data_IF_497162760198
#
_entry.id   IF_497162760198
#
_cell.length_a   1.000
_cell.length_b   1.000
_cell.length_c   1.000
_cell.angle_alpha   90.00
_cell.angle_beta   90.00
_cell.angle_gamma   90.00
#
_symmetry.space_group_name_H-M   'P 1'
#
loop_
_entity.id
_entity.type
_entity.pdbx_description
1 polymer ?
#
# COMPACT_ATOMS: atom_id res chain seq x y z
N UNK A 1 3.74 -11.86 45.38
CA UNK A 1 4.60 -11.54 44.63
C UNK A 1 4.96 -12.62 43.57
N UNK A 2 4.09 -12.14 42.52
CA UNK A 2 3.26 -13.13 41.79
C UNK A 2 4.26 -12.88 39.82
N UNK A 3 4.48 -13.72 39.71
CA UNK A 3 5.64 -13.72 38.68
C UNK A 3 4.77 -14.37 37.53
N UNK A 4 3.85 -12.89 37.04
CA UNK A 4 3.48 -13.48 36.02
C UNK A 4 4.19 -12.55 34.21
N UNK A 5 5.46 -13.89 33.86
CA UNK A 5 5.49 -13.61 32.99
C UNK A 5 5.73 -14.74 32.20
N UNK A 6 4.82 -14.82 31.44
CA UNK A 6 4.89 -15.76 29.76
C UNK A 6 3.35 -15.45 29.47
N UNK A 7 3.23 -14.56 28.93
CA UNK A 7 2.19 -14.50 27.67
C UNK A 7 2.69 -15.55 26.58
N UNK A 8 1.50 -16.86 26.51
CA UNK A 8 2.27 -17.61 25.51
C UNK A 8 1.63 -17.00 24.62
N UNK A 9 2.67 -16.57 23.23
CA UNK A 9 2.84 -16.21 21.52
C UNK A 9 2.28 -17.78 20.84
N UNK A 10 2.42 -18.43 21.54
CA UNK A 10 2.40 -19.97 20.89
C UNK A 10 0.32 -20.62 20.49
N UNK A 11 0.61 -19.82 19.38
CA UNK A 11 -0.88 -20.94 18.38
C UNK A 11 -1.22 -19.98 17.66
N UNK A 12 -0.75 -18.92 17.00
CA UNK A 12 -1.61 -18.66 15.77
C UNK A 12 -1.01 -19.33 14.46
N UNK A 13 -1.01 -20.45 14.49
CA UNK A 13 -0.54 -21.72 13.67
C UNK A 13 -1.66 -22.94 13.15
N UNK A 14 -2.70 -21.99 12.93
CA UNK A 14 -3.39 -22.67 11.80
C UNK A 14 -3.81 -22.37 10.83
N UNK A 15 -2.87 -23.03 9.57
CA UNK A 15 -2.63 -22.59 8.21
C UNK A 15 -3.92 -22.73 7.76
N UNK A 16 -4.82 -22.06 7.58
CA UNK A 16 -6.04 -22.02 6.59
C UNK A 16 -5.60 -22.22 5.37
N UNK A 17 -6.77 -22.81 4.44
CA UNK A 17 -6.40 -22.96 3.17
C UNK A 17 -6.42 -22.16 1.86
N UNK A 18 -5.14 -21.55 1.62
CA UNK A 18 -4.96 -20.63 0.95
C UNK A 18 -6.27 -20.55 -0.50
N UNK A 19 -6.18 -19.25 -0.63
CA UNK A 19 -7.11 -19.21 -1.73
C UNK A 19 -6.38 -18.92 -3.27
N UNK A 20 -6.76 -19.97 -4.25
CA UNK A 20 -6.64 -20.72 -5.93
C UNK A 20 -7.16 -19.34 -6.85
N UNK A 21 -6.45 -18.60 -7.45
CA UNK A 21 -6.72 -18.20 -8.46
C UNK A 21 -6.47 -19.14 -9.91
N UNK A 22 -7.92 -19.92 -10.47
CA UNK A 22 -7.95 -20.38 -11.71
C UNK A 22 -8.13 -19.22 -12.89
N UNK A 23 -7.12 -19.30 -13.62
CA UNK A 23 -6.98 -18.88 -15.30
C UNK A 23 -7.74 -20.13 -15.63
N UNK A 24 -8.82 -19.40 -16.50
CA UNK A 24 -9.40 -20.02 -17.52
C UNK A 24 -9.17 -19.87 -19.03
N UNK A 25 -9.17 -20.43 -20.10
CA UNK A 25 -9.21 -20.31 -21.53
C UNK A 25 -10.35 -20.77 -21.73
N UNK A 26 -11.45 -20.06 -21.76
CA UNK A 26 -12.74 -20.95 -21.99
C UNK A 26 -12.97 -21.64 -20.39
N UNK A 27 -13.25 -22.99 -21.07
CA UNK A 27 -13.29 -24.22 -19.70
C UNK A 27 -12.38 -24.63 -19.02
N UNK A 28 -11.32 -24.40 -19.78
CA UNK A 28 -9.98 -25.01 -19.32
C UNK A 28 -9.00 -24.46 -18.62
N UNK A 29 -8.72 -24.95 -17.51
CA UNK A 29 -7.36 -24.07 -16.47
C UNK A 29 -6.14 -24.12 -17.24
N UNK A 30 -5.66 -23.12 -17.25
CA UNK A 30 -4.34 -22.95 -17.96
C UNK A 30 -3.32 -22.33 -16.51
N UNK A 31 -4.16 -21.76 -15.99
CA UNK A 31 -2.94 -21.26 -14.98
C UNK A 31 -3.62 -21.18 -13.24
N UNK A 32 -2.70 -21.84 -12.55
CA UNK A 32 -3.13 -21.76 -11.05
C UNK A 32 -2.42 -20.73 -10.42
N UNK A 33 -2.95 -19.83 -9.43
CA UNK A 33 -2.04 -18.90 -8.75
C UNK A 33 -2.68 -19.35 -7.34
N UNK A 34 -1.70 -19.60 -6.39
CA UNK A 34 -1.78 -19.63 -5.05
C UNK A 34 -1.83 -18.16 -4.06
N UNK A 35 -2.37 -17.63 -3.36
CA UNK A 35 -2.99 -16.65 -3.13
C UNK A 35 -2.89 -16.62 -1.08
N UNK A 36 -2.69 -15.47 -0.25
CA UNK A 36 -2.74 -15.66 0.73
C UNK A 36 -3.54 -14.31 1.16
N UNK A 37 -4.18 -14.20 2.18
CA UNK A 37 -4.91 -13.50 2.68
C UNK A 37 -5.27 -12.97 4.14
N UNK A 38 -5.18 -12.01 4.72
CA UNK A 38 -5.52 -11.81 5.74
C UNK A 38 -6.10 -10.10 6.17
N UNK A 39 -7.02 -10.49 7.57
CA UNK A 39 -8.02 -9.38 7.49
C UNK A 39 -7.03 -9.30 8.89
N UNK A 40 -7.21 -7.82 9.53
CA UNK A 40 -6.49 -7.48 10.79
C UNK A 40 -7.30 -6.51 11.35
N UNK A 41 -7.92 -6.02 12.57
CA UNK A 41 -8.09 -4.60 13.42
C UNK A 41 -7.07 -3.48 13.47
N UNK A 42 -7.56 -2.87 13.91
CA UNK A 42 -6.67 -1.43 14.57
C UNK A 42 -6.09 -1.84 15.77
N UNK A 43 -6.14 -3.13 16.41
CA UNK A 43 -5.16 -3.49 17.32
C UNK A 43 -4.50 -4.35 17.33
N UNK A 44 -4.13 -4.78 15.64
CA UNK A 44 -3.28 -5.82 15.50
C UNK A 44 -3.59 -7.93 15.44
N UNK A 45 -5.28 -7.35 15.77
CA UNK A 45 -5.83 -8.88 15.85
C UNK A 45 -5.66 -9.45 14.24
N UNK A 46 -5.34 -10.37 14.03
CA UNK A 46 -6.13 -11.05 12.76
C UNK A 46 -7.34 -11.53 13.12
N UNK A 47 -8.21 -11.34 12.27
CA UNK A 47 -9.75 -11.69 12.33
C UNK A 47 -10.27 -12.52 11.19
N UNK A 48 -9.51 -12.68 10.40
CA UNK A 48 -9.37 -13.79 9.20
C UNK A 48 -8.44 -14.18 8.21
N UNK A 49 -8.07 -14.86 8.12
CA UNK A 49 -7.01 -15.55 7.05
C UNK A 49 -7.49 -16.36 5.98
N UNK A 50 -7.06 -16.29 4.85
CA UNK A 50 -6.90 -18.14 3.74
C UNK A 50 -5.39 -17.68 3.59
N UNK A 51 -4.61 -18.73 4.29
CA UNK A 51 -3.19 -19.63 3.74
C UNK A 51 -2.84 -18.99 4.90
N UNK A 52 -1.81 -18.57 4.53
CA UNK A 52 -0.59 -18.10 5.97
C UNK A 52 -0.56 -16.81 6.50
N UNK A 53 -0.52 -16.34 7.73
CA UNK A 53 -0.73 -14.56 7.96
C UNK A 53 0.67 -14.52 8.58
N UNK A 54 1.79 -14.87 8.46
CA UNK A 54 2.87 -14.98 9.55
C UNK A 54 3.70 -14.98 7.62
N UNK A 55 3.05 -15.30 6.20
CA UNK A 55 4.25 -15.25 5.35
C UNK A 55 5.02 -14.04 5.19
N UNK A 56 6.13 -13.75 5.37
CA UNK A 56 7.34 -12.76 5.42
C UNK A 56 7.40 -12.71 3.81
N UNK A 57 7.13 -11.44 3.33
CA UNK A 57 7.90 -10.56 2.06
C UNK A 57 8.19 -9.29 1.88
N UNK A 58 8.09 -8.58 0.87
CA UNK A 58 8.20 -7.05 0.90
C UNK A 58 7.17 -6.58 0.67
N UNK A 59 6.96 -5.49 1.58
CA UNK A 59 5.83 -4.65 1.00
C UNK A 59 5.67 -3.80 -0.25
N UNK A 60 6.35 -3.30 -0.75
CA UNK A 60 7.10 -2.76 -1.90
C UNK A 60 6.51 -0.96 -1.63
N UNK A 61 5.92 -0.86 -2.81
CA UNK A 61 4.74 0.17 -2.95
C UNK A 61 3.94 0.06 -2.30
N UNK A 62 3.24 -0.78 -1.61
CA UNK A 62 2.18 -0.50 -0.22
C UNK A 62 2.81 0.04 0.55
N UNK A 63 3.99 0.21 0.90
CA UNK A 63 4.42 1.23 2.38
C UNK A 63 4.21 2.48 2.00
N UNK A 64 4.02 3.35 0.88
CA UNK A 64 4.52 4.86 0.44
C UNK A 64 3.65 5.47 1.44
N UNK A 65 1.91 4.80 1.76
CA UNK A 65 1.08 6.06 2.86
C UNK A 65 2.22 6.09 4.00
N UNK A 66 2.37 5.25 4.62
CA UNK A 66 3.55 5.40 6.01
C UNK A 66 4.71 5.77 6.18
N UNK A 67 5.28 5.88 4.28
CA UNK A 67 6.78 6.98 4.31
C UNK A 67 6.04 8.13 4.35
N UNK A 68 4.76 8.39 3.91
CA UNK A 68 4.78 9.94 3.60
C UNK A 68 4.14 10.85 5.23
N UNK A 69 4.41 9.77 6.32
CA UNK A 69 4.26 10.48 7.72
C UNK A 69 5.04 11.27 8.07
N UNK A 70 6.26 11.37 7.62
CA UNK A 70 7.72 12.68 8.32
C UNK A 70 6.70 13.65 7.65
N UNK A 71 6.70 13.54 6.10
CA UNK A 71 6.16 14.73 5.75
C UNK A 71 5.17 15.97 6.57
N UNK A 72 4.05 14.99 6.65
CA UNK A 72 3.32 15.83 7.20
C UNK A 72 3.76 15.85 8.91
N UNK A 73 4.74 15.15 9.60
CA UNK A 73 4.79 15.71 10.94
C UNK A 73 5.69 16.92 11.05
N UNK A 74 6.89 16.40 10.04
CA UNK A 74 8.07 17.46 10.12
C UNK A 74 7.69 19.01 9.75
N UNK A 75 6.22 19.39 9.47
CA UNK A 75 5.61 20.55 8.79
C UNK A 75 5.57 20.78 7.33
N UNK A 76 7.04 19.99 6.57
CA UNK A 76 7.01 20.15 5.57
C UNK A 76 5.96 20.10 4.36
N UNK A 77 4.76 19.32 4.61
CA UNK A 77 3.28 19.39 3.68
C UNK A 77 2.35 20.88 4.14
N UNK A 78 2.93 21.60 5.41
CA UNK A 78 2.16 22.86 5.61
C UNK A 78 2.68 23.85 4.76
N UNK A 79 3.52 23.57 4.51
CA UNK A 79 4.88 24.58 2.98
C UNK A 79 4.17 24.59 1.85
N UNK A 80 3.67 23.69 1.90
CA UNK A 80 3.13 23.40 0.27
C UNK A 80 1.37 23.77 -0.27
N UNK A 81 1.37 24.32 1.26
CA UNK A 81 -0.13 25.02 1.65
C UNK A 81 -1.40 23.55 1.73
N UNK A 82 -0.84 22.32 2.39
CA UNK A 82 -1.83 21.09 2.67
C UNK A 82 -2.78 20.96 2.07
N UNK A 83 -2.32 21.00 0.35
CA UNK A 83 -2.93 20.66 -1.00
C UNK A 83 -2.84 19.03 -0.78
N UNK A 84 -3.97 18.36 -1.08
CA UNK A 84 -4.11 17.27 -0.71
C UNK A 84 -3.90 16.10 -1.95
N UNK A 85 -3.67 16.66 -3.44
CA UNK A 85 -3.03 16.64 -4.53
C UNK A 85 -1.86 15.78 -4.29
N UNK A 86 -0.89 17.21 -3.78
CA UNK A 86 0.47 16.65 -3.12
C UNK A 86 0.63 15.54 -2.09
N UNK A 87 -0.49 15.94 -1.55
CA UNK A 87 -0.29 14.62 -0.52
C UNK A 87 -0.94 13.04 -0.97
N UNK A 88 -1.63 13.16 -1.91
CA UNK A 88 -1.92 12.06 -2.78
C UNK A 88 -0.86 11.30 -3.32
N UNK A 89 -0.13 12.34 -4.23
CA UNK A 89 0.80 11.85 -5.23
C UNK A 89 2.16 11.21 -4.50
N UNK A 90 2.45 11.86 -2.95
CA UNK A 90 3.48 11.37 -2.47
C UNK A 90 3.07 9.99 -1.55
N UNK A 91 1.73 9.59 -1.70
CA UNK A 91 1.45 8.11 -1.43
C UNK A 91 1.69 7.27 -3.08
N UNK A 92 1.46 7.78 -3.76
CA UNK A 92 1.47 7.13 -5.04
C UNK A 92 2.18 6.50 -5.74
N UNK A 93 2.07 5.00 -6.50
CA UNK A 93 2.41 4.68 -7.32
C UNK A 93 1.75 4.79 -8.88
N UNK A 94 2.16 6.45 -9.20
CA UNK A 94 1.40 6.64 -10.23
C UNK A 94 1.91 5.89 -11.17
N UNK A 95 0.87 6.56 -12.67
CA UNK A 95 1.31 6.26 -13.77
C UNK A 95 2.01 6.79 -14.87
N UNK A 96 2.98 8.18 -14.48
CA UNK A 96 3.92 8.61 -14.98
C UNK A 96 3.49 9.53 -16.04
N UNK A 97 2.10 10.24 -15.94
CA UNK A 97 1.27 10.67 -16.84
C UNK A 97 1.89 12.31 -16.58
N UNK A 98 1.28 13.26 -18.20
CA UNK A 98 2.23 14.89 -17.59
C UNK A 98 1.32 15.51 -16.17
N UNK A 99 -0.03 14.59 -16.18
CA UNK A 99 -0.42 15.45 -14.56
C UNK A 99 0.19 14.99 -13.22
N UNK A 100 0.84 14.19 -13.45
CA UNK A 100 1.54 13.45 -12.58
C UNK A 100 2.60 14.29 -12.38
N UNK A 101 3.60 13.91 -13.12
CA UNK A 101 5.15 14.56 -13.19
C UNK A 101 4.55 16.32 -13.08
N UNK A 102 3.41 16.74 -13.37
CA UNK A 102 3.31 18.42 -12.71
C UNK A 102 3.28 18.33 -11.46
N UNK A 103 2.07 17.50 -10.81
CA UNK A 103 2.22 17.36 -9.40
C UNK A 103 3.08 17.17 -8.22
N UNK A 104 3.62 16.54 -8.72
CA UNK A 104 5.29 16.04 -8.07
C UNK A 104 6.31 17.19 -8.47
N UNK A 105 6.24 17.92 -9.41
CA UNK A 105 7.40 19.37 -9.87
C UNK A 105 6.61 20.23 -9.07
N UNK A 106 5.70 20.65 -8.70
CA UNK A 106 4.36 21.51 -7.62
C UNK A 106 5.32 21.23 -6.33
N UNK A 107 5.16 20.44 -5.75
CA UNK A 107 5.95 19.53 -4.49
C UNK A 107 7.34 20.16 -4.21
N UNK A 108 7.95 19.62 -5.12
CA UNK A 108 9.57 20.28 -5.31
C UNK A 108 9.49 21.97 -5.21
N UNK A 109 8.97 22.55 -6.31
CA UNK A 109 8.92 24.17 -6.35
C UNK A 109 8.19 24.83 -5.19
N UNK A 110 7.53 24.10 -4.28
CA UNK A 110 6.57 24.68 -2.88
C UNK A 110 8.12 24.76 -2.04
N UNK A 111 8.60 23.33 -2.51
CA UNK A 111 9.22 23.34 -1.23
C UNK A 111 10.89 24.05 -1.13
N UNK A 112 11.21 24.37 -2.30
CA UNK A 112 12.44 25.21 -2.42
C UNK A 112 13.91 24.39 -3.00
N UNK A 113 13.14 22.91 -3.68
CA UNK A 113 13.99 22.25 -4.29
C UNK A 113 14.14 21.75 -5.61
N UNK A 114 15.40 21.49 -6.57
CA UNK A 114 15.58 21.27 -7.67
C UNK A 114 15.10 20.00 -7.96
N UNK A 115 14.86 19.88 -9.46
CA UNK A 115 14.20 18.45 -10.11
C UNK A 115 15.87 17.55 -10.10
N UNK A 116 16.40 18.25 -9.95
CA UNK A 116 17.99 17.22 -10.14
C UNK A 116 18.16 16.51 -9.24
N UNK A 117 17.76 17.52 -7.96
CA UNK A 117 17.84 15.83 -6.80
C UNK A 117 17.21 14.92 -6.39
N UNK A 118 15.85 14.39 -7.44
CA UNK A 118 15.51 13.64 -7.87
C UNK A 118 16.48 11.94 -8.29
N UNK A 119 16.18 11.48 -6.94
CA UNK A 119 17.20 10.08 -7.83
C UNK A 119 16.35 8.57 -7.90
N UNK A 120 15.22 8.92 -7.85
CA UNK A 120 14.56 8.11 -8.42
C UNK A 120 14.51 7.73 -10.11
N UNK A 121 14.21 6.50 -10.74
CA UNK A 121 15.27 6.35 -12.34
C UNK A 121 14.42 7.09 -12.91
N UNK A 122 14.98 7.32 -14.00
CA UNK A 122 13.53 7.83 -15.25
C UNK A 122 13.29 6.53 -15.92
N UNK A 123 11.95 6.88 -16.08
CA UNK A 123 11.78 5.38 -17.02
C UNK A 123 11.92 5.21 -18.32
N UNK A 124 11.98 3.98 -19.02
CA UNK A 124 12.41 3.41 -20.35
C UNK A 124 10.80 4.61 -20.90
N UNK A 125 11.65 5.15 -22.25
CA UNK A 125 10.56 5.91 -23.17
C UNK A 125 10.42 7.51 -22.19
N UNK A 126 10.83 7.75 -20.87
CA UNK A 126 10.61 8.75 -20.56
C UNK A 126 11.50 9.87 -20.78
N UNK A 127 11.21 11.36 -20.08
CA UNK A 127 12.82 12.29 -20.10
C UNK A 127 13.24 12.97 -19.22
N UNK A 128 12.16 12.46 -17.81
CA UNK A 128 12.35 13.07 -16.75
C UNK A 128 12.32 12.26 -15.66
N UNK A 129 12.59 12.39 -14.43
CA UNK A 129 12.56 11.03 -13.17
C UNK A 129 10.94 11.83 -12.89
N UNK A 130 10.28 13.13 -13.03
CA UNK A 130 9.27 13.31 -12.70
C UNK A 130 7.62 12.24 -13.07
N UNK A 131 8.23 11.83 -14.31
CA UNK A 131 7.50 10.38 -14.90
C UNK A 131 7.88 9.33 -14.15
N UNK A 132 8.90 9.47 -12.99
CA UNK A 132 8.93 7.99 -12.51
C UNK A 132 7.33 7.82 -11.72
N UNK A 133 7.09 6.36 -11.85
CA UNK A 133 5.41 6.01 -10.51
C UNK A 133 6.13 6.74 -9.07
N UNK A 134 7.46 6.83 -8.90
CA UNK A 134 7.55 6.69 -7.10
C UNK A 134 8.10 8.48 -7.38
N UNK A 135 8.21 9.06 -8.05
CA UNK A 135 8.39 10.67 -7.74
C UNK A 135 7.70 11.77 -7.07
N UNK A 136 6.47 11.56 -6.92
CA UNK A 136 5.71 11.69 -5.55
C UNK A 136 6.53 11.74 -4.48
N UNK A 137 6.74 10.38 -4.28
CA UNK A 137 7.37 9.64 -2.79
C UNK A 137 8.65 10.86 -2.47
N UNK A 138 9.68 10.79 -3.55
CA UNK A 138 10.82 11.27 -3.62
C UNK A 138 10.70 12.80 -3.41
N UNK A 139 9.62 13.49 -3.93
CA UNK A 139 9.95 14.69 -3.84
C UNK A 139 8.80 15.54 -2.27
N UNK A 140 8.18 14.29 -1.79
CA UNK A 140 7.69 13.98 -0.33
C UNK A 140 9.24 14.23 0.64
N UNK A 141 10.08 13.05 0.26
CA UNK A 141 11.00 12.84 1.00
C UNK A 141 12.03 14.41 1.04
N UNK A 142 12.31 14.65 -0.24
CA UNK A 142 13.20 16.21 -0.36
C UNK A 142 12.71 16.93 0.34
N UNK A 143 11.63 17.32 0.45
CA UNK A 143 11.01 18.27 0.93
C UNK A 143 11.26 18.00 2.17
N UNK A 144 10.77 16.98 2.81
CA UNK A 144 11.10 16.95 4.01
C UNK A 144 12.78 17.35 4.47
N UNK A 145 13.30 16.62 3.65
CA UNK A 145 14.57 16.62 4.24
C UNK A 145 15.11 17.99 4.12
N UNK A 146 14.74 18.88 2.74
CA UNK A 146 14.12 20.51 3.17
C UNK A 146 13.89 21.46 4.24
N UNK A 147 13.02 21.04 4.93
CA UNK A 147 12.59 21.46 5.87
C UNK A 147 13.33 20.86 6.96
N UNK A 148 13.81 19.80 7.19
CA UNK A 148 14.43 19.72 8.87
C UNK A 148 16.29 19.84 8.23
N UNK A 149 16.45 20.41 7.48
CA UNK A 149 17.87 20.78 7.14
C UNK A 149 18.53 19.54 7.17
N UNK A 150 18.03 18.38 6.51
CA UNK A 150 18.77 17.03 6.21
C UNK A 150 19.62 17.25 4.55
N UNK A 151 20.29 16.39 4.35
CA UNK A 151 21.50 16.20 3.27
C UNK A 151 20.20 16.04 2.01
N UNK A 152 19.86 16.67 0.80
CA UNK A 152 19.69 16.26 0.09
C UNK A 152 19.65 15.20 -0.97
N UNK A 153 21.05 14.89 -1.21
CA UNK A 153 22.02 14.07 -1.97
C UNK A 153 22.46 12.66 -1.56
N UNK A 154 21.62 12.58 -0.10
CA UNK A 154 21.81 10.83 0.38
C UNK A 154 20.98 10.51 1.34
N UNK A 155 19.59 11.03 0.95
CA UNK A 155 18.38 10.48 1.03
C UNK A 155 17.63 9.44 0.82
N UNK A 156 18.00 8.54 0.37
CA UNK A 156 17.91 7.32 -0.14
C UNK A 156 19.03 6.52 0.51
N UNK A 157 19.58 6.95 1.61
CA UNK A 157 20.88 5.82 2.17
C UNK A 157 20.59 5.46 3.69
N UNK A 158 20.50 4.08 4.20
CA UNK A 158 19.46 3.44 5.02
C UNK A 158 20.25 4.34 6.65
N UNK A 159 21.50 4.84 6.84
CA UNK A 159 21.28 5.84 7.92
C UNK A 159 21.29 7.29 7.51
N UNK A 160 20.39 7.45 6.73
CA UNK A 160 19.92 8.78 6.89
C UNK A 160 18.81 9.11 7.65
N UNK A 161 18.77 10.54 7.90
CA UNK A 161 17.99 10.85 8.95
C UNK A 161 16.10 10.78 8.48
N UNK A 162 16.13 11.07 7.29
CA UNK A 162 14.76 10.89 6.86
C UNK A 162 14.12 9.25 6.65
N UNK A 163 15.31 8.18 6.24
CA UNK A 163 15.08 6.60 6.37
C UNK A 163 15.02 6.10 7.66
N UNK A 164 15.76 6.58 8.44
CA UNK A 164 15.40 6.54 10.44
C UNK A 164 14.37 7.03 10.72
N UNK A 165 13.77 8.45 10.64
CA UNK A 165 12.49 8.67 10.91
C UNK A 165 11.62 8.28 10.45
N UNK A 166 11.45 7.25 9.15
CA UNK A 166 10.32 6.81 7.95
C UNK A 166 10.12 5.36 8.78
N UNK A 167 11.21 4.58 9.21
CA UNK A 167 11.52 3.38 9.69
C UNK A 167 10.67 3.34 11.69
N UNK A 168 11.26 4.21 11.56
CA UNK A 168 10.72 4.67 13.25
C UNK A 168 9.35 4.96 13.15
N UNK A 169 8.53 5.43 12.41
CA UNK A 169 7.27 5.58 12.50
C UNK A 169 6.34 4.08 11.77
N UNK A 170 7.19 3.72 10.98
CA UNK A 170 6.35 2.52 10.51
C UNK A 170 6.68 1.52 11.72
N UNK A 171 8.01 1.02 12.52
CA UNK A 171 7.72 0.43 13.60
C UNK A 171 6.79 0.67 15.07
N UNK A 172 6.64 1.86 15.27
CA UNK A 172 5.52 2.76 16.01
C UNK A 172 4.37 2.41 15.78
N UNK A 173 3.60 1.94 14.43
CA UNK A 173 2.63 1.72 13.95
C UNK A 173 2.30 0.34 14.29
N UNK A 174 3.70 -0.52 14.19
CA UNK A 174 3.45 -1.87 14.48
C UNK A 174 3.60 -1.90 15.49
N UNK A 175 3.86 -1.77 16.52
CA UNK A 175 4.27 -2.03 17.92
C UNK A 175 5.68 -2.97 17.87
N UNK A 176 6.62 -2.82 17.27
CA UNK A 176 7.93 -3.00 17.55
C UNK A 176 9.13 -2.39 17.19
N UNK A 177 9.88 -2.56 17.79
CA UNK A 177 11.37 -1.63 17.77
C UNK A 177 11.90 -1.78 16.29
N UNK A 178 12.47 -0.36 15.75
CA UNK A 178 13.47 -0.50 14.58
C UNK A 178 14.11 -1.36 14.26
N UNK A 179 14.77 -2.10 14.98
CA UNK A 179 15.71 -2.46 14.69
C UNK A 179 15.40 -4.05 14.21
N UNK A 180 14.21 -4.63 14.75
CA UNK A 180 13.39 -5.63 14.07
C UNK A 180 13.39 -5.72 12.59
N UNK A 181 13.26 -4.25 12.66
CA UNK A 181 12.86 -4.22 10.56
C UNK A 181 13.78 -4.71 10.13
N UNK A 182 13.51 -5.26 8.98
CA UNK A 182 14.65 -5.62 7.62
C UNK A 182 14.15 -4.83 6.62
N UNK A 183 15.17 -4.53 6.15
CA UNK A 183 15.16 -3.58 5.03
C UNK A 183 16.28 -4.17 3.62
N UNK A 184 15.51 -3.62 2.69
CA UNK A 184 16.11 -4.13 1.52
C UNK A 184 15.91 -2.55 0.46
N UNK A 185 16.93 -2.95 -0.92
CA UNK A 185 16.67 -1.75 -2.11
C UNK A 185 15.36 -1.49 -2.78
N UNK A 186 14.33 -0.79 -3.46
CA UNK A 186 13.42 -1.20 -3.97
C UNK A 186 14.01 -0.56 -5.31
N UNK A 187 13.30 -1.10 -6.30
CA UNK A 187 13.81 -0.42 -8.01
C UNK A 187 13.80 1.04 -7.94
N UNK A 188 13.37 2.05 -7.24
CA UNK A 188 13.76 3.17 -7.10
C UNK A 188 14.92 3.93 -6.62
N UNK A 189 15.65 2.94 -5.82
CA UNK A 189 16.34 3.09 -4.91
C UNK A 189 16.39 3.19 -3.24
N UNK A 190 15.05 3.49 -3.26
CA UNK A 190 14.64 4.06 -1.98
C UNK A 190 14.38 2.40 -1.16
N UNK A 191 14.57 2.32 0.32
CA UNK A 191 14.26 1.76 1.04
C UNK A 191 12.43 0.67 1.42
N UNK A 192 12.43 -0.51 1.67
CA UNK A 192 11.76 -1.34 1.12
C UNK A 192 11.96 -1.92 2.41
N UNK A 193 10.65 -2.70 3.46
CA UNK A 193 10.55 -3.59 4.78
C UNK A 193 10.37 -4.78 4.22
N UNK A 194 10.98 -5.70 5.01
CA UNK A 194 10.12 -7.03 4.78
C UNK A 194 9.56 -7.32 6.09
N UNK A 195 7.77 -7.53 5.71
CA UNK A 195 6.74 -7.47 6.41
C UNK A 195 6.48 -8.89 6.70
N UNK A 196 5.42 -9.19 7.97
CA UNK A 196 4.74 -10.54 7.64
C UNK A 196 3.22 -9.45 6.97
N UNK A 197 2.27 -10.69 6.56
CA UNK A 197 1.60 -10.13 5.63
C UNK A 197 0.22 -9.66 6.71
N UNK A 198 0.07 -10.31 8.10
CA UNK A 198 -0.85 -9.66 9.40
C UNK A 198 -0.55 -8.02 9.37
N UNK A 199 0.98 -7.55 9.57
CA UNK A 199 1.86 -6.70 9.81
C UNK A 199 1.43 -5.69 8.83
N UNK A 200 1.15 -6.08 7.27
CA UNK A 200 0.55 -5.41 6.07
C UNK A 200 -0.63 -4.74 6.37
N UNK A 201 -1.69 -6.19 6.86
CA UNK A 201 -2.97 -5.57 7.44
C UNK A 201 -2.77 -4.89 8.11
N UNK A 202 -2.16 -4.58 9.30
CA UNK A 202 -2.61 -4.09 10.30
C UNK A 202 -2.30 -2.29 10.17
N UNK A 203 -1.18 -2.03 9.73
CA UNK A 203 -0.67 -0.71 8.77
C UNK A 203 -2.04 -0.59 8.24
N UNK A 204 -2.56 -1.23 7.70
CA UNK A 204 -3.54 -0.47 6.81
C UNK A 204 -4.79 -0.61 7.43
N UNK A 205 -4.84 -0.94 8.79
CA UNK A 205 -5.81 -1.02 9.48
C UNK A 205 -5.91 0.20 10.15
N UNK A 206 -4.80 0.91 10.55
CA UNK A 206 -3.97 2.35 11.33
C UNK A 206 -4.48 3.10 10.00
N UNK A 207 -5.03 3.20 9.01
CA UNK A 207 -5.78 4.27 7.90
C UNK A 207 -6.73 4.71 8.42
N UNK A 208 -6.98 4.30 9.68
CA UNK A 208 -8.62 5.15 9.78
C UNK A 208 -8.64 6.05 10.23
N UNK A 209 -9.22 7.11 10.14
CA UNK A 209 -8.91 8.22 10.55
C UNK A 209 -9.52 9.33 11.88
N UNK A 210 -9.48 8.43 12.94
CA UNK A 210 -9.72 8.39 14.40
C UNK A 210 -8.86 8.43 15.12
N UNK A 211 -7.79 8.25 15.15
CA UNK A 211 -6.47 8.13 16.33
C UNK A 211 -5.32 9.08 15.60
N UNK A 212 -5.15 9.23 14.65
CA UNK A 212 -3.83 10.09 14.22
C UNK A 212 -4.34 11.21 13.03
N UNK A 213 -3.88 12.51 13.32
CA UNK A 213 -4.19 13.29 12.59
C UNK A 213 -3.43 12.73 11.17
N UNK A 214 -2.41 12.73 10.74
CA UNK A 214 -1.39 12.22 10.09
C UNK A 214 -1.92 11.39 8.51
N UNK A 215 -2.43 9.77 9.49
CA UNK A 215 -3.42 9.07 8.88
C UNK A 215 -4.35 9.35 8.29
N UNK A 216 -5.53 10.41 9.04
CA UNK A 216 -6.54 11.15 8.88
C UNK A 216 -6.14 11.81 7.20
N UNK A 217 -5.22 12.37 7.42
CA UNK A 217 -4.83 13.38 6.62
C UNK A 217 -4.60 12.66 5.39
N UNK A 218 -3.54 11.05 4.97
CA UNK A 218 -3.43 10.60 3.88
C UNK A 218 -4.57 9.94 3.20
N UNK A 219 -5.25 9.73 4.39
CA UNK A 219 -6.52 8.51 3.92
C UNK A 219 -7.63 9.39 3.13
N UNK A 220 -7.31 10.74 3.29
CA UNK A 220 -8.64 11.87 3.09
C UNK A 220 -7.75 12.15 1.50
N UNK A 221 -6.51 12.43 1.68
CA UNK A 221 -6.19 12.90 0.42
C UNK A 221 -6.04 11.21 -0.87
N UNK A 222 -5.92 10.22 -0.15
CA UNK A 222 -5.90 9.31 -0.80
C UNK A 222 -7.25 8.65 -2.07
N UNK A 223 -8.58 8.76 -1.06
CA UNK A 223 -9.89 8.87 -1.42
C UNK A 223 -10.14 10.16 -1.99
N UNK A 224 -9.65 10.89 -1.68
CA UNK A 224 -10.18 12.56 -2.38
C UNK A 224 -9.69 12.83 -4.17
N UNK A 225 -8.41 11.94 -4.13
CA UNK A 225 -7.70 12.17 -5.29
C UNK A 225 -6.76 10.77 -5.72
N UNK A 226 -7.79 9.75 -6.30
CA UNK A 226 -6.95 8.74 -6.14
C UNK A 226 -6.56 8.75 -7.50
N UNK A 227 -6.82 9.45 -8.09
CA UNK A 227 -5.96 9.62 -9.77
C UNK A 227 -4.58 9.53 -9.55
N UNK A 228 -4.16 10.20 -8.80
CA UNK A 228 -2.94 10.90 -8.13
C UNK A 228 -2.34 9.50 -7.64
N UNK A 229 -2.87 8.87 -6.89
CA UNK A 229 -2.42 7.69 -6.56
C UNK A 229 -1.80 6.15 -7.38
N UNK A 230 -2.97 6.22 -8.28
CA UNK A 230 -2.25 5.20 -9.06
C UNK A 230 -2.26 5.50 -10.61
N UNK A 231 -3.31 6.52 -11.01
CA UNK A 231 -3.30 6.62 -12.45
C UNK A 231 -4.80 5.80 -12.92
N UNK A 232 -5.66 6.86 -13.59
CA UNK A 232 -7.29 6.43 -14.71
C UNK A 232 -6.94 5.52 -14.88
N UNK A 233 -8.21 4.53 -14.65
CA UNK A 233 -8.07 3.44 -14.95
C UNK A 233 -7.64 1.90 -14.17
N UNK A 234 -6.21 2.28 -12.96
CA UNK A 234 -5.68 1.63 -12.84
C UNK A 234 -6.49 0.54 -11.56
N UNK A 235 -6.83 -0.07 -11.19
CA UNK A 235 -7.08 -0.91 -10.24
C UNK A 235 -7.56 -0.22 -8.95
N UNK A 236 -6.16 0.46 -8.31
CA UNK A 236 -6.24 0.74 -7.11
C UNK A 236 -7.18 2.20 -7.29
N UNK A 237 -7.34 3.06 -8.19
CA UNK A 237 -7.62 4.55 -8.52
C UNK A 237 -9.61 3.72 -8.87
N UNK A 238 -9.91 2.74 -9.40
CA UNK A 238 -11.27 2.05 -9.64
C UNK A 238 -11.41 1.48 -8.20
N UNK A 239 -10.97 0.78 -7.37
CA UNK A 239 -11.23 0.33 -6.06
C UNK A 239 -11.70 1.56 -5.46
N UNK A 240 -10.89 2.52 -5.18
CA UNK A 240 -11.17 3.99 -4.12
C UNK A 240 -12.58 4.53 -4.71
N UNK A 241 -12.66 4.68 -6.13
CA UNK A 241 -13.88 6.10 -6.79
C UNK A 241 -14.78 4.96 -6.59
N UNK A 242 -15.36 3.56 -6.97
CA UNK A 242 -16.42 2.51 -6.74
C UNK A 242 -16.72 2.30 -5.18
N UNK A 243 -15.50 2.37 -4.27
CA UNK A 243 -16.07 2.31 -2.95
C UNK A 243 -16.71 3.76 -2.67
N UNK A 244 -16.61 5.23 -3.13
CA UNK A 244 -17.32 5.77 -2.84
C UNK A 244 -17.25 6.74 -1.32
N UNK A 245 -15.49 6.46 -1.52
CA UNK A 245 -14.73 6.71 -0.41
C UNK A 245 -14.64 5.74 0.81
N UNK A 246 -15.57 4.47 0.85
CA UNK A 246 -15.18 3.98 1.99
C UNK A 246 -13.84 2.65 2.40
N UNK A 247 -13.13 2.77 0.85
CA UNK A 247 -12.16 2.12 0.67
C UNK A 247 -10.93 2.56 0.52
N UNK A 248 -9.60 2.67 0.88
CA UNK A 248 -8.37 3.32 0.10
C UNK A 248 -7.61 1.16 -0.22
N UNK A 249 -7.37 1.74 -1.44
CA UNK A 249 -6.90 0.49 -2.39
C UNK A 249 -5.40 0.82 -2.35
N UNK A 250 -4.44 -0.05 -2.04
CA UNK A 250 -3.11 0.46 -2.71
C UNK A 250 -2.15 -0.74 -3.07
N UNK A 251 -1.74 -1.01 -4.16
CA UNK A 251 -0.79 -2.11 -4.87
C UNK A 251 0.72 -1.94 -4.70
N UNK A 252 1.36 -2.93 -3.86
CA UNK A 252 2.63 -3.51 -4.25
C UNK A 252 2.88 -4.14 -5.65
N UNK A 253 4.54 -4.03 -5.87
CA UNK A 253 5.00 -5.20 -7.32
C UNK A 253 4.92 -6.31 -6.24
N UNK A 254 4.98 -7.77 -7.23
CA UNK A 254 5.47 -9.20 -6.51
C UNK A 254 4.10 -9.67 -6.10
N UNK A 255 3.36 -9.22 -6.49
CA UNK A 255 2.30 -9.74 -6.29
C UNK A 255 1.06 -9.27 -5.08
N UNK A 256 1.73 -7.64 -4.32
CA UNK A 256 0.71 -7.63 -3.05
C UNK A 256 -0.09 -6.67 -3.24
N UNK A 257 -1.24 -6.52 -2.30
CA UNK A 257 -2.27 -5.37 -2.41
C UNK A 257 -3.08 -5.37 -1.10
N UNK A 258 -3.15 -3.99 -0.71
CA UNK A 258 -3.57 -3.93 0.62
C UNK A 258 -4.45 -2.92 0.34
N UNK A 259 -5.61 -3.03 1.71
CA UNK A 259 -6.82 -2.35 1.10
C UNK A 259 -7.13 -1.73 3.23
N UNK A 260 -8.12 -0.62 3.18
CA UNK A 260 -8.19 -0.19 4.48
C UNK A 260 -9.96 0.25 4.29
N UNK A 261 -10.81 -0.58 5.47
CA UNK A 261 -11.95 -0.06 5.79
C UNK A 261 -11.89 1.05 6.32
N UNK A 262 -12.55 2.25 5.89
CA UNK A 262 -12.77 3.49 6.66
C UNK A 262 -13.97 3.12 7.61
N UNK A 263 -14.06 3.83 8.99
CA UNK A 263 -15.07 3.71 9.59
C UNK A 263 -14.66 2.06 10.45
N UNK A 264 -14.72 1.23 9.83
CA UNK A 264 -14.56 -0.34 10.44
C UNK A 264 -13.47 -0.46 11.43
N UNK A 265 -12.02 0.69 10.80
CA UNK A 265 -11.01 0.22 11.07
C UNK A 265 -10.06 -1.16 10.94
N UNK A 266 -10.73 -1.68 9.69
CA UNK A 266 -10.06 -3.25 9.47
C UNK A 266 -9.33 -2.85 8.06
N UNK A 267 -7.99 -3.55 8.05
CA UNK A 267 -7.17 -3.73 6.92
C UNK A 267 -7.52 -4.82 6.52
N UNK A 268 -6.81 -5.28 5.18
CA UNK A 268 -6.59 -6.18 4.07
C UNK A 268 -4.77 -6.25 3.67
N UNK A 269 -4.35 -7.42 3.57
CA UNK A 269 -3.41 -7.61 3.02
C UNK A 269 -3.82 -8.84 1.90
N UNK A 270 -3.16 -8.00 1.23
CA UNK A 270 -2.93 -10.04 -0.10
C UNK A 270 -1.70 -10.27 -0.69
N UNK A 271 -1.20 -11.27 -0.92
CA UNK A 271 0.12 -11.75 -1.62
C UNK A 271 -0.23 -13.13 -2.33
N UNK A 272 0.03 -12.63 -3.72
CA UNK A 272 -0.20 -14.04 -4.15
C UNK A 272 1.44 -14.40 -5.00
N UNK A 273 1.31 -16.18 -4.56
CA UNK A 273 2.89 -15.98 -4.47
C UNK A 273 4.00 -16.02 -5.48
N UNK A 274 3.36 -16.09 -6.64
CA UNK A 274 4.26 -16.03 -7.83
C UNK A 274 4.31 -14.56 -8.44
N UNK A 275 3.79 -13.29 -7.74
CA UNK A 275 3.81 -12.24 -8.03
C UNK A 275 2.60 -12.09 -8.83
N UNK A 276 1.64 -12.57 -9.27
CA UNK A 276 1.02 -12.43 -10.56
C UNK A 276 -0.25 -10.90 -10.30
N UNK A 277 -0.39 -9.97 -10.93
CA UNK A 277 -1.26 -8.69 -10.74
C UNK A 277 -2.53 -8.99 -10.97
N UNK A 278 -2.45 -9.93 -11.87
CA UNK A 278 -4.20 -10.33 -12.11
C UNK A 278 -4.72 -11.70 -11.04
N UNK A 279 -3.96 -12.58 -10.51
CA UNK A 279 -4.65 -12.84 -9.19
C UNK A 279 -4.74 -12.19 -8.48
N UNK A 280 -3.99 -11.13 -7.86
CA UNK A 280 -3.99 -10.42 -6.56
C UNK A 280 -5.04 -9.09 -6.60
N UNK A 281 -6.06 -8.97 -7.84
CA UNK A 281 -6.59 -8.06 -8.09
C UNK A 281 -8.16 -8.74 -8.32
N UNK A 282 -7.93 -10.39 -8.77
CA UNK A 282 -8.92 -11.42 -9.06
C UNK A 282 -9.59 -11.36 -6.85
N UNK A 283 -8.39 -12.16 -6.27
CA UNK A 283 -8.33 -12.15 -4.78
C UNK A 283 -8.87 -10.44 -4.12
N UNK A 284 -8.25 -9.62 -4.68
CA UNK A 284 -8.76 -8.31 -3.90
C UNK A 284 -10.50 -8.24 -4.31
N UNK A 285 -11.11 -8.26 -5.45
CA UNK A 285 -12.60 -8.14 -5.46
C UNK A 285 -13.20 -9.20 -4.92
N UNK A 286 -12.91 -10.43 -5.06
CA UNK A 286 -13.40 -11.66 -4.19
C UNK A 286 -13.56 -11.33 -2.53
N UNK A 287 -12.81 -10.68 -2.29
CA UNK A 287 -12.55 -10.76 -0.44
C UNK A 287 -13.60 -9.44 -0.23
N UNK A 288 -13.39 -8.56 -1.06
CA UNK A 288 -14.54 -7.60 -1.08
C UNK A 288 -15.77 -7.40 -1.53
N UNK A 289 -16.28 -8.35 -2.08
CA UNK A 289 -17.94 -9.05 -2.21
C UNK A 289 -17.77 -9.85 -0.77
N UNK A 290 -16.80 -11.06 -0.47
CA UNK A 290 -17.35 -11.81 0.87
C UNK A 290 -17.14 -10.84 2.13
N UNK A 291 -16.77 -10.12 2.03
CA UNK A 291 -16.20 -8.83 3.61
C UNK A 291 -17.92 -7.98 2.92
N UNK A 292 -19.07 -8.23 2.48
CA UNK A 292 -19.92 -7.14 1.89
C UNK A 292 -18.94 -5.31 2.17
N UNK A 293 -18.18 -5.52 1.52
CA UNK A 293 -17.12 -3.82 1.09
C UNK A 293 -17.98 -3.18 0.46
N UNK A 294 -18.60 -3.63 -0.48
CA UNK A 294 -18.61 -2.88 -1.93
C UNK A 294 -19.74 -3.14 -2.10
N UNK A 295 -20.97 -2.63 -3.16
CA UNK A 295 -22.20 -3.22 -3.02
C UNK A 295 -22.05 -3.75 -4.57
N UNK A 296 -23.11 -4.75 -4.88
CA UNK A 296 -23.06 -6.38 -5.71
C UNK A 296 -22.71 -5.03 -7.48
N UNK A 297 -23.74 -3.90 -7.62
CA UNK A 297 -23.79 -3.27 -8.73
C UNK A 297 -22.25 -2.76 -8.85
N UNK A 298 -21.94 -2.12 -7.82
CA UNK A 298 -20.17 -1.47 -7.92
C UNK A 298 -18.94 -2.72 -7.88
N UNK A 299 -19.05 -3.62 -7.36
CA UNK A 299 -18.22 -4.91 -7.74
C UNK A 299 -18.37 -5.42 -9.36
N UNK A 300 -20.13 -5.13 -9.95
CA UNK A 300 -19.99 -5.68 -11.21
C UNK A 300 -19.30 -4.42 -12.35
N UNK A 301 -19.43 -3.77 -12.04
CA UNK A 301 -18.56 -2.46 -12.47
C UNK A 301 -17.21 -2.29 -12.40
N UNK A 302 -16.69 -2.96 -11.07
CA UNK A 302 -15.42 -2.93 -11.06
C UNK A 302 -14.61 -4.52 -12.14
N UNK A 303 -15.66 -5.55 -11.86
CA UNK A 303 -15.10 -6.66 -13.08
C UNK A 303 -15.29 -6.29 -14.36
N UNK A 304 -15.81 -5.50 -14.98
CA UNK A 304 -15.72 -5.13 -16.14
C UNK A 304 -14.92 -4.23 -16.54
N UNK A 305 -14.13 -3.62 -15.50
CA UNK A 305 -13.14 -2.68 -15.90
C UNK A 305 -12.18 -2.71 -15.54
N UNK A 306 -11.60 -3.55 -14.36
CA UNK A 306 -10.37 -3.73 -14.26
C UNK A 306 -10.15 -5.61 -14.22
N UNK A 307 -10.62 -6.00 -14.81
CA UNK A 307 -10.60 -7.83 -14.69
C UNK A 307 -10.93 -8.50 -16.46
N UNK A 308 -11.21 -7.38 -16.74
CA UNK A 308 -11.13 -7.72 -18.81
C UNK A 308 -9.57 -8.07 -19.23
N UNK A 309 -9.24 -9.94 -19.62
CA UNK A 309 -7.86 -9.46 -19.68
C UNK A 309 -8.22 -10.28 -21.46
N UNK A 310 -8.87 -10.86 -22.18
CA UNK A 310 -9.65 -10.89 -23.02
C UNK A 310 -10.83 -11.50 -23.15
N UNK A 311 -12.05 -11.58 -24.04
CA UNK A 311 -12.99 -12.32 -24.02
C UNK A 311 -13.27 -13.95 -23.50
N UNK A 312 -12.36 -14.33 -24.04
CA UNK A 312 -11.91 -15.53 -23.83
C UNK A 312 -11.38 -16.24 -22.56
N UNK A 313 -10.78 -15.39 -21.70
CA UNK A 313 -10.02 -15.53 -20.32
C UNK A 313 -10.90 -14.90 -19.46
N UNK A 314 -10.70 -16.03 -17.91
CA UNK A 314 -11.67 -15.67 -16.81
C UNK A 314 -10.75 -16.29 -16.05
N UNK A 315 -10.91 -15.29 -14.64
CA UNK A 315 -10.01 -15.62 -13.42
C UNK A 315 -11.44 -16.43 -12.40
N UNK A 316 -10.98 -17.12 -12.11
CA UNK A 316 -12.14 -17.81 -11.18
C UNK A 316 -11.70 -17.92 -9.78
N UNK A 317 -11.75 -17.63 -8.59
CA UNK A 317 -11.26 -17.54 -7.50
C UNK A 317 -12.06 -18.74 -6.41
N UNK A 318 -11.29 -19.78 -5.82
CA UNK A 318 -11.49 -20.33 -5.16
C UNK A 318 -11.05 -20.50 -3.63
N UNK A 319 -11.88 -20.75 -2.35
CA UNK A 319 -11.46 -20.38 -1.03
C UNK A 319 -12.25 -19.23 -0.75
N UNK A 320 -12.23 -19.16 0.55
CA UNK A 320 -12.56 -17.71 1.36
C UNK A 320 -11.87 -17.54 2.66
N UNK A 321 -12.22 -16.35 3.21
CA UNK A 321 -11.60 -16.26 4.41
C UNK A 321 -12.13 -17.27 5.65
N UNK A 322 -11.50 -17.59 6.89
CA UNK A 322 -11.52 -17.91 7.87
C UNK A 322 -11.49 -17.33 9.14
N UNK A 323 -12.21 -17.28 9.89
CA UNK A 323 -12.02 -16.69 11.03
C UNK A 323 -10.74 -17.59 11.91
N UNK A 324 -9.87 -16.50 12.80
CA UNK A 324 -9.00 -17.06 13.34
C UNK A 324 -9.77 -18.07 14.59
N UNK A 325 -10.18 -18.76 15.05
CA UNK A 325 -10.26 -19.63 16.13
C UNK A 325 -9.37 -19.27 17.37
N UNK A 326 -10.01 -18.11 18.78
CA UNK A 326 -9.46 -17.71 19.77
C UNK A 326 -8.66 -19.05 20.73
#
# INVERSE_FOLDING_TARGET
MDFKSKLNQKDINKNTPRLKVLLKRNSIIESIHNVHAVVCDKKGRVLMSAGNSEYSTFIRSALKPFQTIPFISSGAYKKVMCDEKVLAIACGSHSGTKTHAREAFKLLWHSDVAVEHLQCPIPAEKTSPLEHNCSGKHAAFLATCMKMNWQLDTYLEADHPLQIEINRKVAELLKIESKDLTLAIDNCGSPTLMLKLYQMAFLYAQLNGSSQSELEQISRAMIRQPELVAGEGRFDTEVIKRSHGQLICKGGSEGIQCLSKIGDCMGIAIKAEDGSRRAKHAVALHLLKQLEWITPASLEELEEKVMVINPEVKLEVKGELRFQEK
#
